data_IF_242360803683
#
_entry.id   IF_242360803683
#
_cell.length_a   1.000
_cell.length_b   1.000
_cell.length_c   1.000
_cell.angle_alpha   90.00
_cell.angle_beta   90.00
_cell.angle_gamma   90.00
#
_symmetry.space_group_name_H-M   'P 1'
#
loop_
_entity.id
_entity.type
_entity.pdbx_description
1 polymer ?
#
# COMPACT_ATOMS: atom_id res chain seq x y z
N UNK A 1 2.05 -6.68 19.74
CA UNK A 1 1.66 -5.66 18.90
C UNK A 1 1.04 -6.50 17.95
N UNK A 2 -0.57 -5.85 17.55
CA UNK A 2 -0.87 -6.84 16.77
C UNK A 2 -1.09 -5.84 15.67
N UNK A 3 -1.73 -6.18 14.41
CA UNK A 3 -1.98 -5.66 13.10
C UNK A 3 -2.66 -4.55 13.43
N UNK A 4 -2.63 -3.72 12.40
CA UNK A 4 -2.86 -2.02 12.15
C UNK A 4 -4.63 -2.27 12.10
N UNK A 5 -5.44 -1.22 12.34
CA UNK A 5 -6.38 -0.84 12.31
C UNK A 5 -6.69 0.70 12.15
N UNK A 6 -7.86 0.90 11.35
CA UNK A 6 -8.10 2.57 10.88
C UNK A 6 -9.09 2.84 12.08
N UNK A 7 -8.87 3.93 13.14
CA UNK A 7 -9.64 4.29 13.73
C UNK A 7 -11.01 5.36 13.04
N UNK A 8 -11.96 5.59 13.21
CA UNK A 8 -13.11 6.04 12.60
C UNK A 8 -12.84 7.22 12.33
N UNK A 9 -11.59 7.97 12.89
CA UNK A 9 -11.47 9.53 12.64
C UNK A 9 -10.26 9.49 12.49
N UNK A 10 -9.92 8.68 11.77
CA UNK A 10 -8.41 8.31 10.82
C UNK A 10 -8.13 9.24 9.57
N UNK A 11 -7.71 10.30 9.71
CA UNK A 11 -7.50 11.28 8.86
C UNK A 11 -6.49 11.06 8.04
N UNK A 12 -6.25 10.35 6.62
CA UNK A 12 -4.91 10.51 5.67
C UNK A 12 -5.02 12.64 5.30
N UNK A 13 -3.71 12.52 4.81
CA UNK A 13 -3.06 14.13 4.92
C UNK A 13 -3.66 14.50 3.44
N UNK A 14 -4.29 15.64 3.71
CA UNK A 14 -5.00 16.30 2.13
C UNK A 14 -3.67 17.72 1.93
N UNK A 15 -4.16 17.63 0.52
CA UNK A 15 -3.21 18.32 -0.40
C UNK A 15 -1.74 17.80 -0.71
N UNK A 16 -0.90 18.53 -1.43
CA UNK A 16 0.16 17.97 -2.01
C UNK A 16 1.27 17.87 -1.28
N UNK A 17 1.72 18.84 -0.15
CA UNK A 17 2.51 19.43 0.29
C UNK A 17 2.42 18.44 1.77
N UNK A 18 1.63 18.44 2.64
CA UNK A 18 1.21 17.12 3.99
C UNK A 18 1.10 16.02 3.72
N UNK A 19 1.13 15.62 2.23
CA UNK A 19 0.90 14.09 1.78
C UNK A 19 2.35 14.32 1.63
N UNK A 20 3.17 14.90 0.83
CA UNK A 20 4.89 14.29 0.86
C UNK A 20 5.40 14.62 2.06
N UNK A 21 5.15 15.33 2.77
CA UNK A 21 5.78 15.34 4.33
C UNK A 21 5.10 13.92 5.25
N UNK A 22 4.22 13.44 5.17
CA UNK A 22 3.57 12.33 5.44
C UNK A 22 4.25 11.06 4.85
N UNK A 23 4.67 11.00 3.58
CA UNK A 23 5.29 9.99 2.50
C UNK A 23 6.91 9.65 3.59
N UNK A 24 7.44 11.28 3.33
CA UNK A 24 8.78 11.23 4.08
C UNK A 24 8.98 10.54 5.28
N UNK A 25 8.03 11.08 6.21
CA UNK A 25 8.22 10.76 7.67
C UNK A 25 8.23 8.96 7.63
N UNK A 26 7.08 8.53 6.92
CA UNK A 26 6.65 6.98 6.64
C UNK A 26 7.87 6.28 6.37
N UNK A 27 8.61 6.70 5.41
CA UNK A 27 10.09 6.02 4.83
C UNK A 27 11.10 6.50 5.97
N UNK A 28 11.55 7.42 6.53
CA UNK A 28 12.09 7.50 7.57
C UNK A 28 11.76 6.87 8.60
N UNK A 29 11.09 6.58 8.98
CA UNK A 29 10.45 5.79 9.97
C UNK A 29 10.78 4.49 9.70
N UNK A 30 10.17 3.91 8.74
CA UNK A 30 10.77 2.55 8.19
C UNK A 30 12.27 2.03 8.57
N UNK A 31 12.61 2.83 7.55
CA UNK A 31 14.15 2.72 7.36
C UNK A 31 15.00 2.81 8.87
N UNK A 32 14.62 3.49 9.95
CA UNK A 32 14.97 3.25 10.92
C UNK A 32 14.17 2.15 12.05
N UNK A 33 12.87 1.74 11.23
CA UNK A 33 12.95 0.62 12.41
C UNK A 33 13.59 -0.70 11.46
N UNK A 34 13.80 -0.94 10.47
CA UNK A 34 14.75 -1.95 9.95
C UNK A 34 16.02 -1.97 10.05
N UNK A 35 16.49 -0.82 10.46
CA UNK A 35 17.96 -0.78 11.37
C UNK A 35 18.11 -0.95 12.61
N UNK A 36 17.03 -0.88 13.06
CA UNK A 36 16.60 -1.46 14.54
C UNK A 36 16.10 -3.03 14.96
N UNK A 37 15.81 -3.41 13.65
CA UNK A 37 15.71 -4.61 13.83
C UNK A 37 13.90 -5.17 14.22
N UNK A 38 13.14 -3.95 14.37
CA UNK A 38 11.86 -4.15 15.27
C UNK A 38 11.02 -3.74 14.60
N UNK A 39 10.08 -4.05 14.95
CA UNK A 39 8.48 -3.67 14.86
C UNK A 39 8.04 -2.43 15.40
N UNK A 40 7.08 -2.00 14.66
CA UNK A 40 6.65 -0.29 14.73
C UNK A 40 5.37 -0.88 16.20
N UNK A 41 5.51 0.64 17.10
CA UNK A 41 4.71 0.51 17.97
C UNK A 41 3.59 0.88 17.24
N UNK A 42 1.84 0.91 18.36
CA UNK A 42 0.90 1.40 17.71
C UNK A 42 1.26 2.75 17.63
N UNK A 43 1.61 4.01 17.84
CA UNK A 43 2.05 5.01 17.29
C UNK A 43 2.76 4.89 16.06
N UNK A 44 3.64 4.36 16.19
CA UNK A 44 4.55 4.34 14.54
C UNK A 44 3.29 3.76 13.57
N UNK A 45 2.83 2.77 13.60
CA UNK A 45 1.81 2.80 13.01
C UNK A 45 0.89 3.22 12.09
N UNK A 46 0.45 4.28 13.52
CA UNK A 46 0.04 5.18 12.91
C UNK A 46 0.42 6.50 11.72
N UNK A 47 1.84 6.52 12.07
CA UNK A 47 2.72 7.31 11.23
C UNK A 47 2.64 6.69 9.77
N UNK A 48 3.49 5.52 10.04
CA UNK A 48 3.10 4.53 8.58
C UNK A 48 1.70 4.72 8.10
N UNK A 49 0.57 4.89 8.47
CA UNK A 49 -0.25 4.20 7.84
C UNK A 49 -0.85 5.89 7.25
N UNK A 50 -0.05 6.60 7.47
CA UNK A 50 -0.20 8.01 6.75
C UNK A 50 0.53 7.82 5.48
N UNK A 51 0.89 7.19 4.71
CA UNK A 51 1.80 7.17 3.60
C UNK A 51 0.21 6.57 2.61
N UNK A 52 0.68 7.42 1.48
CA UNK A 52 -0.37 7.64 0.46
C UNK A 52 0.49 7.71 -1.22
N UNK A 53 0.94 6.92 -0.83
CA UNK A 53 1.65 7.09 -2.45
C UNK A 53 2.40 8.07 -3.35
N UNK A 54 2.83 7.95 -4.14
CA UNK A 54 2.75 9.15 -5.54
C UNK A 54 2.03 9.78 -6.21
N UNK A 55 0.53 9.24 -6.09
CA UNK A 55 -0.59 9.82 -6.63
C UNK A 55 -0.51 11.37 -7.12
N UNK A 56 -0.35 12.33 -7.88
CA UNK A 56 -0.32 13.68 -7.83
C UNK A 56 0.48 14.29 -7.26
N UNK A 57 1.97 13.43 -7.03
CA UNK A 57 3.03 14.60 -5.99
C UNK A 57 4.38 14.23 -7.16
N UNK A 58 3.80 14.32 -8.72
CA UNK A 58 4.66 14.26 -9.57
C UNK A 58 5.36 15.73 -9.33
N UNK A 59 5.29 16.73 -9.09
CA UNK A 59 6.07 17.68 -9.09
C UNK A 59 7.31 17.42 -8.50
N UNK A 60 7.73 16.49 -7.31
CA UNK A 60 8.52 16.12 -6.49
C UNK A 60 10.21 15.41 -6.90
N UNK A 61 9.54 15.35 -8.38
CA UNK A 61 10.29 14.46 -9.17
C UNK A 61 11.16 14.94 -10.25
N UNK A 62 10.78 16.48 -10.20
CA UNK A 62 11.02 16.91 -11.68
C UNK A 62 12.46 17.11 -11.41
N UNK A 63 13.90 17.40 -12.90
CA UNK A 63 14.92 17.74 -12.92
C UNK A 63 15.25 19.18 -11.93
N UNK A 64 14.54 19.81 -12.18
CA UNK A 64 13.96 21.37 -11.85
C UNK A 64 12.76 21.36 -10.77
N UNK A 65 12.78 20.92 -9.23
CA UNK A 65 11.65 21.46 -8.81
C UNK A 65 11.52 22.68 -8.13
N UNK A 66 9.91 22.89 -8.23
CA UNK A 66 9.87 24.32 -7.66
C UNK A 66 10.20 24.99 -6.67
N UNK A 67 10.34 25.81 -5.90
CA UNK A 67 11.09 26.01 -4.78
C UNK A 67 10.04 25.70 -3.27
N UNK A 68 9.08 25.41 -3.54
CA UNK A 68 8.41 24.35 -2.55
C UNK A 68 8.41 22.89 -2.28
N UNK A 69 8.81 22.27 -3.14
CA UNK A 69 8.72 20.81 -3.48
C UNK A 69 10.75 21.00 -2.89
N UNK A 70 11.92 21.79 -3.40
CA UNK A 70 13.42 21.87 -3.46
C UNK A 70 13.58 21.00 -2.66
N UNK A 71 13.71 21.06 -1.13
CA UNK A 71 14.17 20.47 -0.03
C UNK A 71 13.68 18.89 -0.13
N UNK A 72 12.14 18.69 -0.19
CA UNK A 72 11.63 17.18 -0.09
C UNK A 72 12.12 16.42 -0.79
N UNK A 73 12.37 17.45 -2.33
CA UNK A 73 13.22 16.56 -3.69
C UNK A 73 14.87 16.12 -3.33
N UNK A 74 15.19 16.68 -2.75
CA UNK A 74 16.48 16.79 -1.88
C UNK A 74 16.24 15.39 -1.01
N UNK A 75 15.56 15.81 -0.30
CA UNK A 75 15.59 14.66 0.96
C UNK A 75 15.05 13.03 0.39
N UNK A 76 14.21 12.95 -0.35
CA UNK A 76 14.05 11.57 -1.06
C UNK A 76 14.98 10.48 -1.78
N UNK A 77 16.05 11.93 -2.31
CA UNK A 77 16.85 11.40 -3.24
C UNK A 77 17.81 10.86 -2.18
N UNK A 78 18.30 11.63 -0.97
CA UNK A 78 18.90 11.39 0.46
C UNK A 78 18.69 10.06 0.86
N UNK A 79 17.39 9.23 0.70
CA UNK A 79 16.66 8.29 2.16
C UNK A 79 16.47 7.35 0.97
N UNK A 80 15.89 7.41 -0.13
CA UNK A 80 15.58 6.29 -1.13
C UNK A 80 17.04 5.63 -1.72
N UNK A 81 17.08 4.68 -2.12
CA UNK A 81 17.81 3.75 -2.61
C UNK A 81 17.43 4.33 -4.36
N UNK A 82 18.57 4.28 -5.21
CA UNK A 82 18.19 4.08 -6.58
C UNK A 82 16.55 3.25 -7.00
N UNK A 83 16.35 2.46 -6.99
CA UNK A 83 15.35 1.53 -7.47
C UNK A 83 13.83 1.63 -6.52
N UNK A 84 13.98 2.10 -5.43
CA UNK A 84 12.92 2.80 -4.70
C UNK A 84 12.24 3.91 -5.12
N UNK A 85 13.38 4.99 -5.51
CA UNK A 85 13.41 6.36 -6.38
C UNK A 85 12.56 5.67 -7.15
N UNK A 86 12.91 5.32 -8.06
CA UNK A 86 12.37 4.53 -9.80
C UNK A 86 11.08 4.16 -9.52
N UNK A 87 10.68 2.99 -8.29
CA UNK A 87 9.45 2.84 -8.40
C UNK A 87 8.47 3.65 -7.85
N UNK A 88 9.08 4.75 -6.70
CA UNK A 88 8.36 5.81 -6.52
C UNK A 88 7.89 7.00 -7.27
N UNK A 89 8.63 6.71 -8.74
CA UNK A 89 8.79 7.80 -9.67
C UNK A 89 7.26 6.94 -10.58
N UNK A 90 7.35 5.69 -10.95
CA UNK A 90 6.30 5.12 -11.86
C UNK A 90 5.33 5.00 -11.29
N UNK A 91 5.20 4.70 -10.20
CA UNK A 91 3.91 4.79 -9.28
C UNK A 91 3.08 5.66 -9.20
N UNK A 92 3.48 7.23 -9.75
CA UNK A 92 3.21 8.52 -9.62
C UNK A 92 1.86 8.20 -10.59
N UNK A 93 1.54 7.47 -11.50
CA UNK A 93 0.16 7.81 -12.32
C UNK A 93 -0.67 6.65 -11.93
N UNK A 94 -0.78 5.82 -11.14
CA UNK A 94 -1.16 4.34 -11.21
C UNK A 94 -1.47 4.43 -9.52
N UNK A 95 -1.21 5.48 -8.90
CA UNK A 95 -1.60 5.59 -7.04
C UNK A 95 -3.07 6.01 -6.86
N UNK A 96 -4.04 5.11 -6.89
CA UNK A 96 -5.61 4.68 -6.69
C UNK A 96 -5.90 4.16 -5.68
N UNK A 97 -6.58 4.59 -4.64
CA UNK A 97 -6.91 4.02 -3.54
C UNK A 97 -8.49 3.90 -3.22
N UNK A 98 -8.68 2.62 -3.11
CA UNK A 98 -10.28 2.42 -2.47
C UNK A 98 -10.43 3.45 -1.42
N UNK A 99 -11.71 3.58 -1.18
CA UNK A 99 -11.96 4.83 0.05
C UNK A 99 -12.32 3.77 1.14
N UNK A 100 -12.24 4.36 2.55
CA UNK A 100 -12.50 3.36 3.36
C UNK A 100 -14.24 3.03 3.80
N UNK A 101 -14.72 4.11 3.13
CA UNK A 101 -16.22 4.00 3.01
C UNK A 101 -17.19 2.92 2.45
N UNK A 102 -15.92 2.89 0.61
CA UNK A 102 -16.69 2.00 0.22
C UNK A 102 -15.58 0.31 0.49
N UNK A 103 -14.30 0.41 1.11
CA UNK A 103 -13.79 -0.97 1.52
C UNK A 103 -15.15 -1.88 2.53
N UNK A 104 -15.35 -1.07 3.42
CA UNK A 104 -16.49 -0.97 4.42
C UNK A 104 -17.91 -1.64 3.98
N UNK A 105 -18.71 -1.20 3.26
CA UNK A 105 -19.30 -1.69 1.96
C UNK A 105 -19.22 -3.04 1.77
N UNK A 106 -18.03 -3.20 0.84
CA UNK A 106 -17.48 -4.42 0.33
C UNK A 106 -18.01 -5.46 1.67
N UNK A 107 -17.14 -5.30 2.86
CA UNK A 107 -17.34 -6.18 3.60
C UNK A 107 -18.71 -6.50 4.15
N UNK A 108 -19.32 -5.35 4.47
CA UNK A 108 -20.73 -5.36 4.45
C UNK A 108 -21.64 -6.61 3.39
N UNK A 109 -21.24 -6.40 2.33
CA UNK A 109 -21.43 -6.99 1.35
C UNK A 109 -21.65 -8.68 1.61
N UNK A 110 -20.33 -9.19 1.89
CA UNK A 110 -19.20 -10.41 2.06
C UNK A 110 -20.21 -11.07 3.62
N UNK A 111 -20.65 -10.07 4.41
CA UNK A 111 -21.19 -10.29 5.77
C UNK A 111 -22.40 -11.35 4.94
N UNK A 112 -23.51 -10.45 4.49
CA UNK A 112 -24.66 -10.80 3.63
C UNK A 112 -24.71 -11.95 2.98
N UNK A 113 -23.42 -12.44 2.22
CA UNK A 113 -23.22 -13.93 1.72
C UNK A 113 -22.54 -14.79 3.21
N UNK A 114 -22.19 -14.80 3.56
CA UNK A 114 -22.35 -15.09 5.36
C UNK A 114 -20.73 -15.90 5.08
N UNK A 115 -20.04 -14.83 4.60
CA UNK A 115 -18.90 -14.60 5.00
C UNK A 115 -18.38 -14.05 6.43
N UNK A 116 -17.58 -14.78 7.26
CA UNK A 116 -17.49 -14.26 8.56
C UNK A 116 -15.96 -14.46 8.89
N UNK A 117 -14.98 -14.78 8.21
CA UNK A 117 -13.59 -15.16 8.80
C UNK A 117 -13.02 -16.21 7.86
N UNK A 118 -12.15 -16.15 7.47
CA UNK A 118 -11.17 -17.21 6.75
C UNK A 118 -9.61 -16.46 6.39
N UNK A 119 -8.81 -17.69 5.51
CA UNK A 119 -7.99 -17.65 4.67
C UNK A 119 -8.48 -16.60 3.81
N UNK A 120 -7.70 -15.12 3.67
CA UNK A 120 -7.74 -14.39 2.99
C UNK A 120 -6.86 -13.99 1.81
N UNK A 121 -7.11 -13.61 0.28
CA UNK A 121 -5.72 -13.47 -0.57
C UNK A 121 -6.18 -11.84 -1.10
N UNK A 122 -4.84 -10.80 -0.65
CA UNK A 122 -4.90 -9.44 -1.46
C UNK A 122 -3.85 -9.16 -2.53
N UNK A 123 -4.14 -9.41 -3.51
CA UNK A 123 -3.08 -9.42 -4.57
C UNK A 123 -2.52 -8.27 -5.00
N UNK A 124 -2.68 -7.13 -4.60
CA UNK A 124 -2.13 -5.88 -4.75
C UNK A 124 -2.50 -4.88 -3.40
N UNK A 125 -1.63 -5.28 -2.43
CA UNK A 125 -2.51 -4.53 -1.01
C UNK A 125 -2.07 -3.04 -0.86
N UNK A 126 -1.23 -2.89 -1.39
CA UNK A 126 -0.46 -1.41 -0.92
C UNK A 126 -0.04 -1.12 0.12
N UNK A 127 -0.70 -0.54 1.07
CA UNK A 127 -0.37 -0.48 2.62
C UNK A 127 -1.44 -1.17 3.53
N UNK A 128 -2.50 -2.07 2.54
CA UNK A 128 -3.15 -2.67 3.29
C UNK A 128 -4.76 -2.04 3.80
N UNK A 129 -4.74 -1.32 3.01
CA UNK A 129 -6.47 -0.51 3.03
C UNK A 129 -7.39 -1.46 3.14
N UNK A 130 -7.70 -2.36 2.57
CA UNK A 130 -8.66 -3.65 3.42
C UNK A 130 -8.25 -4.07 4.88
N UNK A 131 -7.14 -4.29 4.81
CA UNK A 131 -6.51 -4.90 6.43
C UNK A 131 -7.37 -4.32 7.01
N UNK A 132 -6.99 -2.94 7.38
CA UNK A 132 -6.93 -2.09 8.22
C UNK A 132 -8.62 -1.19 8.34
N UNK A 133 -9.79 -1.69 7.55
CA UNK A 133 -11.31 -1.31 7.85
C UNK A 133 -11.69 -2.77 7.46
N UNK A 134 -11.36 -3.96 7.76
CA UNK A 134 -11.94 -4.88 8.00
C UNK A 134 -12.46 -4.92 9.16
N UNK A 135 -14.04 -5.57 9.81
CA UNK A 135 -14.81 -5.38 10.79
C UNK A 135 -14.05 -6.06 11.57
N UNK A 136 -14.19 -5.83 12.99
CA UNK A 136 -13.05 -6.62 14.07
C UNK A 136 -13.22 -8.27 14.30
N UNK A 137 -14.50 -8.85 14.03
CA UNK A 137 -15.00 -10.02 14.50
C UNK A 137 -14.50 -10.88 12.81
N UNK A 138 -14.42 -9.70 11.97
CA UNK A 138 -13.84 -10.40 10.93
C UNK A 138 -12.68 -10.98 10.74
N UNK A 139 -11.65 -9.90 11.32
CA UNK A 139 -10.44 -9.60 11.10
C UNK A 139 -9.77 -10.66 12.50
N UNK A 140 -10.71 -10.68 13.41
CA UNK A 140 -9.88 -11.81 14.34
C UNK A 140 -9.97 -13.40 14.01
N UNK A 141 -10.89 -13.52 12.43
CA UNK A 141 -11.14 -15.09 12.63
C UNK A 141 -10.66 -15.14 11.11
N UNK A 142 -9.76 -14.39 10.65
CA UNK A 142 -9.16 -14.23 9.51
C UNK A 142 -7.40 -14.31 9.40
N UNK A 143 -7.06 -14.94 8.12
CA UNK A 143 -5.40 -14.91 8.18
C UNK A 143 -5.04 -14.20 6.90
N UNK A 144 -5.05 -13.45 6.54
CA UNK A 144 -4.53 -12.80 5.20
C UNK A 144 -3.19 -13.18 4.54
N UNK A 145 -3.42 -13.01 3.36
CA UNK A 145 -1.98 -13.34 2.83
C UNK A 145 -1.65 -12.08 1.75
N UNK A 146 -0.87 -11.47 2.13
CA UNK A 146 -1.12 -10.00 1.06
C UNK A 146 0.21 -10.39 0.14
N UNK A 147 -0.15 -9.42 -1.42
CA UNK A 147 1.03 -9.46 -2.40
C UNK A 147 1.20 -7.76 -2.41
N UNK A 148 2.23 -7.50 -2.79
CA UNK A 148 2.76 -5.87 -3.13
C UNK A 148 3.82 -5.72 -3.68
N UNK A 149 3.50 -5.48 -5.13
CA UNK A 149 4.79 -5.34 -6.04
C UNK A 149 6.11 -4.07 -5.79
N UNK A 150 5.77 -3.17 -5.12
CA UNK A 150 5.99 -2.23 -4.42
C UNK A 150 6.86 -2.26 -3.15
N UNK A 151 8.30 -2.16 -3.58
CA UNK A 151 9.25 -2.63 -2.07
C UNK A 151 8.78 -1.69 -1.18
N UNK A 152 8.60 -0.16 -1.50
CA UNK A 152 8.57 0.46 -0.46
C UNK A 152 7.29 0.44 0.70
N UNK A 153 6.24 0.55 -0.45
CA UNK A 153 4.76 0.21 0.42
C UNK A 153 4.79 -1.41 0.68
N UNK A 154 4.99 -2.03 0.87
CA UNK A 154 5.44 -3.84 0.80
C UNK A 154 5.76 -3.40 2.02
N UNK A 155 7.02 -3.21 2.37
CA UNK A 155 7.23 -2.98 3.70
C UNK A 155 6.74 -2.24 4.51
N UNK A 156 6.40 -1.10 4.46
CA UNK A 156 5.25 -0.52 5.01
C UNK A 156 4.04 -1.05 5.55
N UNK A 157 3.85 -2.26 4.95
CA UNK A 157 2.30 -3.03 5.20
C UNK A 157 3.15 -4.46 5.77
N UNK A 158 4.27 -4.81 5.94
CA UNK A 158 5.00 -5.27 6.87
C UNK A 158 4.92 -5.11 8.09
N UNK A 159 5.01 -3.71 8.85
CA UNK A 159 4.84 -2.71 9.71
C UNK A 159 3.73 -2.92 10.28
N UNK A 160 2.83 -2.79 9.41
CA UNK A 160 0.92 -2.81 9.38
C UNK A 160 0.63 -3.77 9.91
N UNK A 161 0.76 -4.76 9.76
CA UNK A 161 0.01 -6.38 9.75
C UNK A 161 1.48 -7.55 9.65
N UNK A 162 2.13 -7.30 11.33
CA UNK A 162 3.37 -8.16 11.29
C UNK A 162 2.64 -9.37 11.43
N UNK A 163 1.14 -9.71 12.01
CA UNK A 163 0.62 -11.06 12.27
C UNK A 163 0.08 -11.82 11.09
N UNK A 164 0.26 -10.94 9.73
CA UNK A 164 -0.02 -11.93 7.99
C UNK A 164 0.52 -12.13 7.52
N UNK A 165 0.62 -12.84 6.48
CA UNK A 165 1.85 -13.26 5.60
C UNK A 165 1.93 -12.20 4.27
N UNK A 166 3.26 -11.08 4.17
CA UNK A 166 3.10 -10.53 3.02
C UNK A 166 4.47 -10.31 2.30
N UNK A 167 3.41 -10.86 1.05
CA UNK A 167 5.09 -10.86 -0.19
C UNK A 167 5.45 -9.89 -0.79
N UNK A 168 6.42 -9.37 -0.55
CA UNK A 168 6.98 -7.84 -1.37
C UNK A 168 7.70 -8.07 -2.68
N UNK A 169 6.91 -8.78 -3.86
CA UNK A 169 7.73 -9.25 -4.91
C UNK A 169 5.79 -8.83 -5.98
N UNK A 170 6.45 -9.42 -7.15
CA UNK A 170 5.01 -9.49 -7.97
C UNK A 170 3.93 -10.36 -7.95
N UNK A 171 3.13 -10.44 -8.30
CA UNK A 171 1.91 -11.71 -8.16
C UNK A 171 2.12 -12.69 -8.42
N UNK A 172 2.63 -12.70 -10.07
CA UNK A 172 3.45 -13.84 -10.99
C UNK A 172 4.02 -14.43 -10.61
N UNK A 173 5.03 -14.09 -9.81
CA UNK A 173 6.44 -14.81 -9.00
C UNK A 173 5.60 -15.28 -7.28
N UNK A 174 4.13 -14.97 -6.53
CA UNK A 174 4.31 -15.58 -5.97
C UNK A 174 3.25 -17.03 -5.64
N UNK A 175 4.58 -18.03 -5.20
CA UNK A 175 4.32 -19.45 -4.63
C UNK A 175 2.93 -19.52 -4.03
N UNK A 176 2.05 -18.77 -4.32
CA UNK A 176 0.29 -19.03 -4.17
C UNK A 176 0.02 -20.96 -3.66
N UNK A 177 -0.61 -21.05 -3.00
CA UNK A 177 -1.06 -22.25 -3.12
C UNK A 177 -2.43 -22.86 -3.72
N UNK A 178 -2.94 -23.87 -4.55
CA UNK A 178 -4.10 -23.66 -5.07
C UNK A 178 -5.16 -24.02 -4.30
N UNK A 179 -6.31 -23.75 -4.06
CA UNK A 179 -7.44 -24.22 -3.48
C UNK A 179 -7.39 -23.85 -2.21
N UNK A 180 -6.77 -22.96 -1.83
CA UNK A 180 -6.36 -22.69 -0.57
C UNK A 180 -7.13 -21.23 0.26
N UNK A 181 -7.84 -20.13 -0.78
CA UNK A 181 -8.62 -19.28 -0.35
C UNK A 181 -9.46 -19.38 0.02
N UNK A 182 -10.48 -18.97 0.64
CA UNK A 182 -11.44 -18.93 1.14
C UNK A 182 -12.48 -17.75 0.37
N UNK A 183 -11.50 -16.50 0.30
CA UNK A 183 -11.59 -15.13 -0.40
C UNK A 183 -10.66 -14.38 -0.98
N UNK A 184 -11.05 -14.39 -2.16
CA UNK A 184 -10.08 -12.82 -2.67
C UNK A 184 -10.34 -11.63 -3.11
N UNK A 185 -10.04 -10.71 -2.19
CA UNK A 185 -10.38 -9.41 -2.42
C UNK A 185 -9.32 -8.25 -2.39
N UNK A 186 -9.46 -7.30 -3.52
CA UNK A 186 -8.43 -6.15 -3.75
C UNK A 186 -9.39 -5.30 -4.64
N UNK A 187 -8.36 -4.26 -4.56
CA UNK A 187 -8.77 -3.36 -5.50
C UNK A 187 -7.46 -3.23 -6.84
N UNK A 188 -7.58 -4.28 -7.39
CA UNK A 188 -6.28 -4.64 -8.50
C UNK A 188 -6.42 -3.19 -9.55
N UNK A 189 -4.61 -2.86 -9.58
CA UNK A 189 -4.99 -1.78 -11.06
C UNK A 189 -4.69 -2.30 -12.58
N UNK A 190 -6.20 -1.50 -13.25
CA UNK A 190 -6.60 -1.78 -14.20
C UNK A 190 -5.19 -1.25 -15.15
N UNK A 191 -4.75 -2.12 -15.78
CA UNK A 191 -3.29 -1.59 -16.72
C UNK A 191 -4.78 -1.31 -18.11
N UNK A 192 -4.33 -0.42 -18.52
CA UNK A 192 -4.48 -0.17 -20.46
C UNK A 192 -3.11 -0.83 -21.10
N UNK A 193 -4.16 -1.72 -21.59
CA UNK A 193 -3.24 -3.17 -22.86
C UNK A 193 -3.45 -1.83 -24.11
N UNK A 194 -2.18 -0.98 -24.43
CA UNK A 194 -2.18 -0.53 -25.59
C UNK A 194 -1.86 -1.58 -26.58
N UNK A 195 -2.95 -2.13 -27.52
CA UNK A 195 -3.02 -3.30 -28.16
C UNK A 195 -2.06 -2.71 -29.65
N UNK A 196 -0.39 -3.25 -29.88
CA UNK A 196 0.07 -2.65 -30.63
C UNK A 196 -0.26 -3.61 -31.76
N UNK A 197 -1.65 -2.74 -32.83
CA UNK A 197 -1.78 -3.58 -34.18
C UNK A 197 -0.24 -4.22 -34.41
N UNK A 198 -0.22 -4.68 -34.67
CA UNK A 198 0.75 -5.44 -36.07
C UNK A 198 0.47 -4.92 -37.14
N UNK A 199 1.23 -4.04 -38.20
CA UNK A 199 0.52 -4.07 -39.47
C UNK A 199 0.71 -5.04 -40.36
N UNK A 200 -0.39 -6.05 -40.55
CA UNK A 200 -0.50 -6.95 -41.12
C UNK A 200 -1.13 -6.34 -42.88
N UNK A 201 0.19 -5.99 -43.62
CA UNK A 201 -0.28 -5.64 -44.66
C UNK A 201 -0.35 -6.80 -45.71
N UNK A 202 -1.81 -7.22 -46.12
CA UNK A 202 -1.88 -8.01 -47.46
C UNK A 202 -1.73 -6.96 -48.77
#
# INVERSE_FOLDING_TARGET
MGNFQFEQNFALPKGTIPRLHANLRAIELLKGLESEERLATSEEQQKLAQYVGWGGLSPVFKASPGPRWKSSAKRLKEILEPEEYDAAFESVLNAHYTSGTVIQEIYRGLEQLGFSGGRILEPSMGTGNFLGHMPEDIAMRSQVTGVELDSLTGRIAKQLYPEHEIYVQGFQETPLPQDYFDLAISNVPLEIIELQTQNMML
#
